data_IF_129010916952
#
_entry.id   IF_129010916952
#
_cell.length_a   1.000
_cell.length_b   1.000
_cell.length_c   1.000
_cell.angle_alpha   90.00
_cell.angle_beta   90.00
_cell.angle_gamma   90.00
#
_symmetry.space_group_name_H-M   'P 1'
#
loop_
_entity.id
_entity.type
_entity.pdbx_description
1 polymer ?
#
# COMPACT_ATOMS: atom_id res chain seq x y z
N UNK A 1 -21.17 -2.27 -18.94
CA UNK A 1 -21.00 -3.10 -17.62
C UNK A 1 -19.62 -2.92 -17.46
N UNK A 2 -19.73 -1.57 -16.85
CA UNK A 2 -18.42 -0.95 -15.67
C UNK A 2 -18.92 0.10 -15.10
N UNK A 3 -20.56 0.12 -15.06
CA UNK A 3 -21.05 0.76 -13.81
C UNK A 3 -21.68 0.61 -12.82
N UNK A 4 -22.09 -0.67 -12.84
CA UNK A 4 -22.63 -2.20 -11.42
C UNK A 4 -21.16 -2.29 -10.83
N UNK A 5 -19.63 -2.03 -11.05
CA UNK A 5 -18.91 -1.74 -10.20
C UNK A 5 -18.44 -1.14 -10.02
N UNK A 6 -18.51 0.06 -10.61
CA UNK A 6 -17.98 1.39 -9.71
C UNK A 6 -19.20 1.55 -8.69
N UNK A 7 -19.94 1.41 -9.15
CA UNK A 7 -21.13 1.89 -7.90
C UNK A 7 -21.10 0.88 -6.95
N UNK A 8 -20.53 -0.56 -7.44
CA UNK A 8 -19.96 -1.30 -5.95
C UNK A 8 -19.10 -1.19 -5.16
N UNK A 9 -18.15 0.00 -5.72
CA UNK A 9 -16.52 -0.07 -5.40
C UNK A 9 -16.72 1.34 -4.52
N UNK A 10 -17.85 2.08 -5.19
CA UNK A 10 -17.90 3.50 -4.19
C UNK A 10 -18.85 3.17 -3.31
N UNK A 11 -19.88 2.66 -2.88
CA UNK A 11 -20.45 2.14 -1.58
C UNK A 11 -19.28 1.38 -0.88
N UNK A 12 -18.85 0.25 -1.18
CA UNK A 12 -17.92 -0.23 -0.52
C UNK A 12 -16.73 0.63 0.00
N UNK A 13 -16.05 2.00 -0.71
CA UNK A 13 -15.38 2.44 -0.15
C UNK A 13 -16.27 3.29 0.95
N UNK A 14 -17.32 3.72 0.53
CA UNK A 14 -17.97 4.81 1.66
C UNK A 14 -18.34 4.26 2.93
N UNK A 15 -18.99 3.33 2.95
CA UNK A 15 -18.90 1.87 4.37
C UNK A 15 -17.17 1.85 5.04
N UNK A 16 -16.41 1.34 4.23
CA UNK A 16 -15.05 1.41 4.63
C UNK A 16 -14.90 2.44 5.62
N UNK A 17 -14.76 4.02 4.78
CA UNK A 17 -14.57 5.20 5.55
C UNK A 17 -15.24 5.37 6.83
N UNK A 18 -16.99 4.91 7.09
CA UNK A 18 -17.63 5.26 7.73
C UNK A 18 -17.45 3.70 9.36
N UNK A 19 -16.97 2.76 8.71
CA UNK A 19 -15.92 1.87 9.60
C UNK A 19 -15.35 2.33 9.95
N UNK A 20 -14.42 2.65 9.33
CA UNK A 20 -12.97 3.31 9.79
C UNK A 20 -13.11 4.21 10.71
N UNK A 21 -13.94 5.55 10.09
CA UNK A 21 -14.24 6.35 11.78
C UNK A 21 -14.47 6.14 12.69
N UNK A 22 -15.67 5.22 13.13
CA UNK A 22 -16.47 4.39 13.85
C UNK A 22 -14.91 3.67 14.92
N UNK A 23 -14.43 2.54 14.60
CA UNK A 23 -13.46 2.17 14.69
C UNK A 23 -12.18 3.33 15.53
N UNK A 24 -12.08 4.34 14.75
CA UNK A 24 -11.52 5.46 15.48
C UNK A 24 -12.35 5.97 16.65
N UNK A 25 -13.25 6.25 16.27
CA UNK A 25 -14.24 6.91 17.65
C UNK A 25 -14.04 6.15 18.89
N UNK A 26 -14.43 4.78 18.53
CA UNK A 26 -14.69 4.03 19.46
C UNK A 26 -13.26 3.38 20.24
N UNK A 27 -11.99 3.54 19.70
CA UNK A 27 -10.34 3.07 19.70
C UNK A 27 -9.83 4.16 20.30
N UNK A 28 -10.01 5.44 20.01
CA UNK A 28 -9.01 6.52 20.02
C UNK A 28 -9.07 6.47 21.95
N UNK A 29 -10.19 6.54 22.71
CA UNK A 29 -10.46 6.55 24.15
C UNK A 29 -9.57 5.55 25.10
N UNK A 30 -9.42 4.28 23.90
CA UNK A 30 -8.78 3.30 24.78
C UNK A 30 -7.35 3.27 24.40
N UNK A 31 -6.82 4.35 24.28
CA UNK A 31 -5.47 4.35 23.93
C UNK A 31 -4.75 4.69 25.33
N UNK A 32 -4.14 3.97 25.45
CA UNK A 32 -2.86 4.24 26.71
C UNK A 32 -1.68 5.03 26.19
N UNK A 33 -1.26 6.85 26.66
CA UNK A 33 0.09 6.96 26.20
C UNK A 33 0.92 6.75 26.51
N UNK A 34 1.26 5.82 27.15
CA UNK A 34 2.59 4.79 27.34
C UNK A 34 2.44 4.15 26.65
N UNK A 35 2.09 3.04 26.17
CA UNK A 35 2.11 2.11 24.99
C UNK A 35 2.73 3.07 23.38
N UNK A 36 2.44 4.06 23.52
CA UNK A 36 2.71 5.05 22.16
C UNK A 36 4.42 5.47 22.41
N UNK A 37 4.70 5.97 23.56
CA UNK A 37 5.77 5.83 23.95
C UNK A 37 7.19 4.61 23.73
N UNK A 38 6.74 3.49 23.63
CA UNK A 38 7.55 2.01 23.82
C UNK A 38 8.37 2.17 22.43
N UNK A 39 9.60 1.78 22.72
CA UNK A 39 10.59 2.03 21.46
C UNK A 39 10.75 0.52 20.83
N UNK A 40 10.76 0.62 19.48
CA UNK A 40 10.82 -0.62 18.81
C UNK A 40 12.16 -1.49 19.35
N UNK A 41 11.37 -2.99 19.20
CA UNK A 41 12.40 -4.17 20.03
C UNK A 41 13.84 -4.33 19.17
N UNK A 42 13.81 -3.88 17.86
CA UNK A 42 15.07 -4.03 17.28
C UNK A 42 15.60 -2.72 16.68
N UNK A 43 16.33 -2.20 16.73
CA UNK A 43 17.18 -1.14 15.79
C UNK A 43 17.27 -1.60 14.40
N UNK A 44 16.83 -0.77 13.50
CA UNK A 44 16.91 -0.78 12.24
C UNK A 44 15.48 -1.54 11.90
N UNK A 45 14.97 -1.86 12.51
CA UNK A 45 13.07 -2.53 11.93
C UNK A 45 12.53 -1.76 10.73
N UNK A 46 12.67 -0.27 10.95
CA UNK A 46 12.21 0.94 10.30
C UNK A 46 12.66 0.78 9.09
N UNK A 47 13.80 0.76 9.02
CA UNK A 47 14.52 0.09 7.38
C UNK A 47 14.08 -0.97 7.01
N UNK A 48 14.22 -1.64 7.57
CA UNK A 48 13.76 -3.21 7.31
C UNK A 48 12.10 -3.51 7.18
N UNK A 49 11.37 -2.37 6.98
CA UNK A 49 9.88 -2.13 6.50
C UNK A 49 9.54 -1.47 5.57
N UNK A 50 10.84 -0.78 5.16
CA UNK A 50 10.57 0.32 4.36
C UNK A 50 9.98 0.04 3.33
N UNK A 51 10.32 -1.64 2.20
CA UNK A 51 9.53 -1.68 1.65
C UNK A 51 7.96 -2.00 1.20
N UNK A 52 7.62 -2.21 2.17
CA UNK A 52 6.15 -2.32 2.80
C UNK A 52 5.39 -1.26 3.07
N UNK A 53 6.28 0.09 3.53
CA UNK A 53 5.54 1.22 3.52
C UNK A 53 5.57 1.69 1.90
N UNK A 54 6.86 2.03 1.29
CA UNK A 54 6.77 2.11 -0.19
C UNK A 54 5.45 1.59 -0.88
N UNK A 55 4.94 0.02 -0.32
CA UNK A 55 4.06 -0.25 -1.41
C UNK A 55 2.47 0.01 -0.90
N UNK A 56 2.30 0.56 -0.04
CA UNK A 56 1.11 1.31 0.83
C UNK A 56 0.70 2.52 -0.13
N UNK A 57 2.12 2.98 -0.88
CA UNK A 57 1.39 4.31 -1.11
C UNK A 57 1.51 4.27 -2.75
N UNK A 58 1.75 2.95 -3.36
CA UNK A 58 1.72 2.38 -4.45
C UNK A 58 0.46 3.34 -5.65
N UNK A 59 0.63 4.63 -6.10
CA UNK A 59 -0.32 4.62 -6.75
C UNK A 59 0.25 5.20 -8.38
N UNK A 60 1.43 5.50 -8.65
CA UNK A 60 1.82 5.62 -9.78
C UNK A 60 1.34 5.02 -10.86
N UNK A 61 1.03 3.62 -11.08
CA UNK A 61 0.69 3.11 -12.13
C UNK A 61 -0.69 4.19 -12.59
N UNK A 62 -1.57 4.68 -11.71
CA UNK A 62 -2.48 5.59 -11.90
C UNK A 62 -2.30 6.92 -12.65
N UNK A 63 -1.24 7.53 -12.27
CA UNK A 63 -0.81 8.67 -12.54
C UNK A 63 -0.61 9.09 -14.44
N UNK A 64 -0.22 8.17 -15.37
CA UNK A 64 -1.04 8.90 -16.64
C UNK A 64 -2.16 8.84 -16.99
N UNK A 65 -3.13 8.51 -16.45
CA UNK A 65 -4.36 8.30 -16.36
C UNK A 65 -5.05 10.34 -15.84
N UNK A 66 -4.73 9.51 -14.50
CA UNK A 66 -4.63 11.21 -13.93
C UNK A 66 -4.37 12.12 -14.79
N UNK A 67 -3.17 12.56 -15.18
CA UNK A 67 -3.07 13.30 -16.43
C UNK A 67 -3.69 13.72 -17.14
N UNK A 68 -3.92 12.36 -18.15
CA UNK A 68 -4.86 12.37 -19.14
C UNK A 68 -6.37 12.92 -18.58
N UNK A 69 -7.07 12.74 -17.72
CA UNK A 69 -7.95 13.08 -17.06
C UNK A 69 -8.13 14.63 -16.74
N UNK A 70 -6.93 15.23 -16.24
CA UNK A 70 -7.16 16.97 -16.06
C UNK A 70 -6.44 17.37 -17.63
N UNK A 71 -6.18 16.76 -18.34
CA UNK A 71 -5.60 17.29 -20.10
C UNK A 71 -4.12 18.02 -19.13
N UNK A 72 -3.58 17.22 -18.50
CA UNK A 72 -2.07 18.13 -18.81
C UNK A 72 -2.01 19.55 -17.95
N UNK A 73 -3.28 19.87 -17.05
CA UNK A 73 -2.56 20.63 -16.15
C UNK A 73 -2.12 20.02 -14.78
N UNK A 74 -0.83 20.90 -14.83
CA UNK A 74 0.43 20.40 -13.84
C UNK A 74 -0.19 20.94 -12.00
N UNK A 75 -1.00 21.99 -12.38
CA UNK A 75 -0.73 22.44 -10.90
C UNK A 75 -2.44 21.50 -10.36
N UNK A 76 -3.26 21.24 -11.25
CA UNK A 76 -4.19 19.94 -10.69
C UNK A 76 -3.87 18.81 -10.62
N UNK A 77 -2.62 19.12 -11.52
CA UNK A 77 -1.98 16.81 -11.10
C UNK A 77 -1.40 17.09 -9.78
N UNK A 78 -0.59 17.86 -9.67
CA UNK A 78 0.26 18.40 -8.05
C UNK A 78 -0.57 18.16 -7.51
N UNK A 79 -1.75 18.74 -6.96
CA UNK A 79 -2.75 18.86 -6.01
C UNK A 79 -3.32 17.42 -5.99
N UNK A 80 -3.59 16.91 -6.94
CA UNK A 80 -4.30 15.42 -6.90
C UNK A 80 -3.18 14.23 -6.77
N UNK A 81 -1.87 14.68 -6.59
CA UNK A 81 -1.06 13.47 -6.00
C UNK A 81 -0.75 14.26 -4.58
N UNK A 82 -0.67 15.34 -3.89
CA UNK A 82 -0.60 15.65 -3.18
C UNK A 82 -1.44 15.38 -1.94
N UNK A 83 -3.14 15.61 -2.43
CA UNK A 83 -4.04 15.11 -1.49
C UNK A 83 -4.23 13.88 -1.63
N UNK A 84 -3.81 13.08 -3.03
CA UNK A 84 -4.42 12.22 -2.84
C UNK A 84 -3.13 10.70 -1.85
N UNK A 85 -2.05 11.20 -1.69
CA UNK A 85 -1.31 10.59 -0.41
C UNK A 85 -1.21 11.19 0.48
N UNK A 86 -1.53 12.67 0.93
CA UNK A 86 -1.87 13.07 1.83
C UNK A 86 -2.74 12.84 3.02
N UNK A 87 -4.09 12.16 2.44
CA UNK A 87 -5.05 11.67 2.97
C UNK A 87 -4.89 10.27 3.82
N UNK A 88 -4.67 9.45 2.44
CA UNK A 88 -4.02 7.86 3.17
C UNK A 88 -3.08 7.73 4.43
N UNK A 89 -1.85 8.91 4.25
CA UNK A 89 -1.16 9.38 4.79
C UNK A 89 -1.41 9.50 6.58
N UNK A 90 -2.76 10.47 6.77
CA UNK A 90 -3.47 10.75 7.67
C UNK A 90 -4.54 9.42 8.47
N UNK A 91 -4.87 8.69 7.71
CA UNK A 91 -5.39 7.42 7.99
C UNK A 91 -4.72 6.70 8.42
N UNK A 92 -3.16 6.57 7.75
CA UNK A 92 -2.75 5.37 8.15
C UNK A 92 -1.57 5.79 9.79
N UNK A 93 -1.71 6.83 9.94
CA UNK A 93 -1.34 7.73 11.19
C UNK A 93 -2.27 7.71 12.20
N UNK A 94 -3.47 7.95 12.12
CA UNK A 94 -4.45 7.38 13.16
C UNK A 94 -4.44 5.71 13.40
N UNK A 95 -4.59 4.98 12.18
CA UNK A 95 -4.78 3.66 12.35
C UNK A 95 -3.23 3.39 13.45
N UNK A 96 -2.12 3.37 13.29
CA UNK A 96 -1.13 3.30 13.59
C UNK A 96 -1.15 3.65 15.27
N UNK A 97 -1.57 4.89 15.35
CA UNK A 97 -1.70 5.48 16.45
C UNK A 97 -2.69 4.62 17.61
N UNK A 98 -3.78 4.34 16.81
CA UNK A 98 -4.93 3.56 17.46
C UNK A 98 -4.59 1.98 17.84
N UNK A 99 -4.01 1.33 17.11
CA UNK A 99 -3.34 0.16 17.58
C UNK A 99 -2.28 -0.13 18.56
N UNK A 100 -1.05 0.82 18.17
CA UNK A 100 0.11 0.77 19.42
C UNK A 100 -0.42 1.10 20.42
N UNK A 101 -1.64 2.23 20.35
CA UNK A 101 -1.90 2.83 21.68
C UNK A 101 -2.94 2.09 22.67
N UNK A 102 -3.50 0.79 21.81
CA UNK A 102 -4.09 0.24 22.56
C UNK A 102 -3.46 -1.13 22.95
N UNK A 103 -2.39 -1.19 22.28
CA UNK A 103 -1.76 -2.66 22.38
C UNK A 103 0.48 -2.24 23.31
N UNK A 104 0.45 -2.98 24.14
CA UNK A 104 1.84 -3.10 24.47
C UNK A 104 2.35 -3.83 23.46
N UNK A 105 3.73 -3.23 22.96
CA UNK A 105 4.34 -3.58 21.51
C UNK A 105 5.04 -5.09 22.05
N UNK A 106 5.07 -5.75 23.19
CA UNK A 106 5.13 -7.55 23.38
C UNK A 106 4.17 -7.80 23.57
N UNK A 107 2.72 -7.20 23.62
CA UNK A 107 2.00 -8.00 23.65
C UNK A 107 1.11 -8.05 21.92
N UNK A 108 1.37 -6.94 21.58
CA UNK A 108 1.39 -6.64 20.24
C UNK A 108 1.66 -7.59 19.27
N UNK A 109 3.24 -8.11 19.41
CA UNK A 109 3.80 -8.91 19.02
C UNK A 109 3.64 -10.40 19.25
N UNK A 110 3.32 -10.95 20.46
CA UNK A 110 2.90 -12.06 21.08
C UNK A 110 1.55 -13.02 19.91
N UNK A 111 0.44 -11.35 19.75
CA UNK A 111 -0.75 -11.52 19.29
C UNK A 111 -0.52 -11.87 17.58
N UNK A 112 0.41 -10.93 17.26
CA UNK A 112 0.52 -11.16 15.72
C UNK A 112 1.53 -12.64 15.27
N UNK A 113 2.52 -13.37 16.58
CA UNK A 113 2.99 -14.47 16.03
C UNK A 113 1.59 -15.52 16.23
N UNK A 114 1.01 -15.92 16.99
CA UNK A 114 0.12 -16.34 17.30
C UNK A 114 -1.22 -16.56 16.32
N UNK A 115 -1.57 -15.20 15.45
CA UNK A 115 -2.41 -15.46 14.71
C UNK A 115 -1.78 -14.30 14.29
N UNK A 116 -1.02 -14.17 12.50
CA UNK A 116 -1.53 -13.55 11.80
C UNK A 116 -1.89 -13.05 10.87
N UNK A 117 -3.28 -12.72 11.46
CA UNK A 117 -4.63 -12.45 10.32
C UNK A 117 -5.50 -11.32 11.18
N UNK A 118 -6.31 -10.79 9.97
CA UNK A 118 -7.24 -9.64 10.50
C UNK A 118 -7.89 -10.41 11.93
N UNK A 119 -8.35 -11.50 11.50
CA UNK A 119 -9.23 -12.19 12.98
C UNK A 119 -8.66 -12.12 13.88
N UNK A 120 -7.13 -12.58 14.12
CA UNK A 120 -6.41 -12.26 15.18
C UNK A 120 -6.11 -11.08 15.57
N UNK A 121 -6.09 -9.88 14.51
CA UNK A 121 -6.21 -8.38 15.43
C UNK A 121 -7.60 -8.16 16.26
N UNK A 122 -8.35 -8.80 15.05
CA UNK A 122 -10.33 -8.38 15.27
C UNK A 122 -10.30 -8.76 17.42
N UNK A 123 -9.57 -10.06 17.90
CA UNK A 123 -9.58 -11.06 18.49
C UNK A 123 -9.25 -10.31 19.82
N UNK A 124 -7.87 -9.76 19.46
CA UNK A 124 -6.81 -8.87 20.55
C UNK A 124 -7.68 -7.82 21.11
N UNK A 125 -7.99 -7.07 19.38
CA UNK A 125 -8.63 -5.70 19.93
C UNK A 125 -9.78 -5.76 21.19
N UNK A 126 -10.77 -6.97 20.91
CA UNK A 126 -12.38 -7.77 21.45
C UNK A 126 -11.22 -7.72 22.92
N UNK A 127 -10.27 -8.51 23.48
CA UNK A 127 -9.61 -8.99 24.49
C UNK A 127 -8.75 -7.18 25.50
N UNK A 128 -8.49 -7.06 24.64
CA UNK A 128 -7.36 -5.48 25.23
C UNK A 128 -8.31 -4.65 25.68
N UNK A 129 -9.40 -4.28 24.77
CA UNK A 129 -10.63 -2.92 25.16
C UNK A 129 -12.07 -3.49 26.04
N UNK A 130 -11.62 -4.79 26.28
CA UNK A 130 -13.08 -5.54 27.00
C UNK A 130 -14.53 -5.23 26.18
N UNK A 131 -14.05 -5.19 24.65
CA UNK A 131 -15.31 -4.63 23.70
C UNK A 131 -15.37 -6.05 22.76
N UNK A 132 -16.15 -6.42 22.73
CA UNK A 132 -16.83 -7.67 21.01
C UNK A 132 -17.07 -6.60 20.13
N UNK A 133 -17.81 -5.66 20.50
CA UNK A 133 -17.94 -4.14 19.36
C UNK A 133 -17.36 -3.84 18.86
N UNK A 134 -15.56 -3.64 19.48
CA UNK A 134 -15.10 -2.84 19.14
C UNK A 134 -14.20 -3.72 18.41
N UNK A 135 -13.62 -4.99 18.47
CA UNK A 135 -13.47 -6.12 17.51
C UNK A 135 -13.84 -6.56 16.11
N UNK A 136 -15.20 -6.56 16.63
CA UNK A 136 -16.17 -6.60 15.13
C UNK A 136 -16.22 -5.65 14.84
N UNK A 137 -15.78 -3.98 15.01
CA UNK A 137 -15.86 -3.09 13.70
C UNK A 137 -14.52 -3.16 12.94
N UNK A 138 -13.53 -3.83 14.20
CA UNK A 138 -12.13 -3.61 13.44
C UNK A 138 -11.73 -4.69 11.97
N UNK A 139 -12.56 -5.92 12.11
CA UNK A 139 -13.08 -7.01 11.28
C UNK A 139 -13.75 -6.10 10.28
N UNK A 140 -15.04 -5.82 10.59
CA UNK A 140 -15.88 -5.13 8.96
C UNK A 140 -14.80 -4.52 8.35
N UNK A 141 -13.71 -3.15 8.88
CA UNK A 141 -13.25 -2.25 8.23
C UNK A 141 -12.05 -3.04 7.56
N UNK A 142 -11.23 -3.81 8.02
CA UNK A 142 -10.51 -4.82 7.73
C UNK A 142 -10.85 -5.60 6.92
N UNK A 143 -11.91 -6.40 6.10
CA UNK A 143 -12.70 -7.27 5.33
C UNK A 143 -13.41 -5.99 4.10
N UNK A 144 -13.54 -4.84 4.57
CA UNK A 144 -14.29 -4.11 3.82
C UNK A 144 -12.64 -2.80 2.83
N UNK A 145 -11.49 -3.05 3.75
CA UNK A 145 -10.25 -2.75 3.16
C UNK A 145 -9.86 -3.49 2.44
N UNK A 146 -9.72 -5.15 2.64
CA UNK A 146 -8.92 -6.01 1.25
C UNK A 146 -10.16 -6.30 0.53
N UNK A 147 -11.48 -6.36 0.41
CA UNK A 147 -12.41 -6.28 -0.46
C UNK A 147 -12.25 -5.24 -1.42
N UNK A 148 -12.09 -4.00 -0.96
CA UNK A 148 -12.05 -2.70 -2.19
C UNK A 148 -10.84 -2.91 -2.99
N UNK A 149 -9.30 -2.99 -1.96
CA UNK A 149 -8.23 -3.14 -2.64
C UNK A 149 -8.27 -4.22 -3.25
N UNK A 150 -9.00 -5.18 -3.03
CA UNK A 150 -8.81 -6.50 -4.28
C UNK A 150 -9.66 -6.07 -5.53
N UNK A 151 -10.83 -5.49 -5.41
CA UNK A 151 -11.63 -4.95 -6.47
C UNK A 151 -10.76 -3.92 -7.61
N UNK A 152 -10.17 -3.44 -6.48
CA UNK A 152 -9.32 -2.26 -7.48
C UNK A 152 -8.54 -2.72 -8.36
N UNK A 153 -7.07 -3.36 -7.48
CA UNK A 153 -6.01 -3.95 -8.13
C UNK A 153 -6.91 -4.87 -9.55
N UNK A 154 -7.34 -5.71 -8.97
CA UNK A 154 -8.16 -6.85 -9.93
C UNK A 154 -8.73 -6.24 -11.70
N UNK A 155 -9.31 -5.22 -11.12
CA UNK A 155 -9.31 -4.58 -12.45
C UNK A 155 -8.55 -3.70 -13.51
N UNK A 156 -7.54 -2.79 -12.10
CA UNK A 156 -5.79 -2.29 -13.14
C UNK A 156 -5.60 -3.99 -13.89
N UNK A 157 -5.51 -4.91 -13.13
CA UNK A 157 -4.58 -5.92 -13.56
C UNK A 157 -5.33 -6.70 -15.32
N UNK A 158 -6.76 -6.41 -14.90
CA UNK A 158 -7.57 -6.56 -15.92
C UNK A 158 -7.30 -6.20 -16.87
N UNK A 159 -7.23 -4.59 -16.94
CA UNK A 159 -7.18 -3.50 -17.88
C UNK A 159 -5.67 -3.67 -18.78
N UNK A 160 -4.71 -3.99 -17.84
CA UNK A 160 -3.36 -3.75 -17.80
C UNK A 160 -3.57 -5.05 -18.96
N UNK A 161 -3.85 -5.89 -18.80
CA UNK A 161 -3.14 -7.60 -19.62
C UNK A 161 -4.64 -7.30 -20.69
N UNK A 162 -5.51 -6.90 -20.96
CA UNK A 162 -6.21 -6.36 -21.69
C UNK A 162 -5.33 -5.53 -22.79
N UNK A 163 -4.89 -4.45 -22.16
CA UNK A 163 -3.91 -3.67 -23.44
C UNK A 163 -2.44 -4.14 -23.62
N UNK A 164 -1.96 -5.08 -22.87
CA UNK A 164 -0.85 -5.78 -23.12
C UNK A 164 -1.54 -6.59 -24.65
N UNK A 165 -2.49 -7.95 -24.37
CA UNK A 165 -2.43 -8.67 -25.12
C UNK A 165 -2.74 -7.97 -26.41
N UNK A 166 -3.14 -6.81 -26.41
CA UNK A 166 -4.12 -5.69 -27.82
C UNK A 166 -2.48 -5.57 -28.55
N UNK A 167 -1.16 -5.12 -27.66
CA UNK A 167 -0.14 -4.53 -28.24
C UNK A 167 0.70 -5.41 -28.80
N UNK A 168 0.36 -6.93 -28.84
CA UNK A 168 1.24 -8.08 -29.32
C UNK A 168 0.23 -8.96 -30.18
N UNK A 169 -1.21 -8.01 -30.91
CA UNK A 169 -2.68 -8.23 -31.74
C UNK A 169 -2.82 -10.22 -31.69
N UNK A 170 -2.80 -10.05 -29.98
CA UNK A 170 -3.79 -10.96 -29.30
C UNK A 170 -4.81 -10.68 -28.59
N UNK A 171 -6.40 -11.82 -30.00
CA UNK A 171 -7.47 -10.77 -29.15
C UNK A 171 -7.94 -11.99 -28.24
N UNK A 172 -8.50 -11.19 -26.70
CA UNK A 172 -9.07 -12.02 -26.18
C UNK A 172 -10.39 -12.36 -26.07
N UNK A 173 -11.35 -12.70 -25.01
CA UNK A 173 -12.43 -12.41 -25.00
C UNK A 173 -12.80 -12.73 -23.30
N UNK A 174 -13.33 -11.54 -23.05
CA UNK A 174 -13.74 -11.14 -21.53
C UNK A 174 -13.60 -12.58 -20.41
N UNK A 175 -13.96 -13.44 -20.83
CA UNK A 175 -13.44 -15.02 -19.98
C UNK A 175 -12.45 -15.55 -20.21
N UNK A 176 -11.61 -15.52 -20.79
CA UNK A 176 -10.07 -15.59 -21.04
C UNK A 176 -9.22 -14.57 -20.28
N UNK A 177 -9.96 -13.47 -20.25
CA UNK A 177 -8.75 -12.54 -19.91
C UNK A 177 -9.38 -12.56 -17.88
N UNK A 178 -10.47 -12.66 -17.88
CA UNK A 178 -10.85 -13.12 -16.29
C UNK A 178 -9.85 -14.00 -15.92
N UNK A 179 -9.71 -15.24 -16.60
CA UNK A 179 -9.06 -16.55 -16.15
C UNK A 179 -7.83 -16.23 -15.91
N UNK A 180 -6.94 -15.60 -16.69
CA UNK A 180 -5.53 -15.25 -16.71
C UNK A 180 -5.24 -14.20 -15.84
N UNK A 181 -5.93 -13.38 -15.12
CA UNK A 181 -6.32 -12.37 -14.51
C UNK A 181 -6.04 -13.06 -13.01
N UNK A 182 -7.12 -14.21 -12.91
CA UNK A 182 -7.37 -14.09 -11.81
C UNK A 182 -6.83 -15.73 -10.97
N UNK A 183 -6.59 -16.77 -12.25
CA UNK A 183 -6.10 -17.78 -11.80
C UNK A 183 -4.61 -18.01 -11.48
N UNK A 184 -3.43 -17.08 -12.29
CA UNK A 184 -2.29 -17.23 -11.83
C UNK A 184 -2.26 -16.54 -9.58
N UNK A 185 -3.19 -15.12 -10.10
CA UNK A 185 -2.54 -15.37 -8.18
C UNK A 185 -3.52 -16.02 -7.24
N UNK A 186 -4.31 -16.43 -7.42
CA UNK A 186 -5.00 -17.07 -6.88
C UNK A 186 -4.30 -18.75 -6.28
N UNK A 187 -3.69 -19.35 -8.05
CA UNK A 187 -2.99 -20.08 -7.40
C UNK A 187 -1.82 -20.00 -6.14
N UNK A 188 -0.97 -18.55 -6.75
CA UNK A 188 -0.04 -17.88 -6.01
C UNK A 188 -0.58 -18.31 -4.59
N UNK A 189 -1.43 -17.77 -4.23
CA UNK A 189 -2.02 -17.57 -3.09
C UNK A 189 -2.20 -18.84 -2.15
N UNK A 190 -2.83 -20.01 -3.29
CA UNK A 190 -3.00 -21.24 -2.55
C UNK A 190 -1.82 -22.12 -2.15
N UNK A 191 -0.75 -21.98 -2.53
CA UNK A 191 1.08 -22.28 -2.55
C UNK A 191 1.67 -21.60 -1.80
N UNK A 192 1.59 -20.31 -1.41
CA UNK A 192 2.41 -19.12 -0.93
C UNK A 192 1.78 -18.96 0.24
N UNK A 193 1.57 -19.14 1.19
CA UNK A 193 1.10 -18.64 2.60
C UNK A 193 1.71 -17.35 3.06
N UNK A 194 3.37 -17.05 3.01
CA UNK A 194 3.62 -15.78 3.33
C UNK A 194 3.56 -14.36 3.14
N UNK A 195 2.29 -13.96 3.44
CA UNK A 195 1.80 -12.62 2.86
C UNK A 195 3.00 -11.55 3.05
N UNK A 196 3.47 -11.47 4.35
CA UNK A 196 4.38 -10.33 4.23
C UNK A 196 6.08 -10.40 3.29
N UNK A 197 6.32 -11.63 3.23
CA UNK A 197 7.54 -11.81 2.10
C UNK A 197 7.08 -11.55 0.65
N UNK A 198 5.92 -11.90 0.68
CA UNK A 198 4.86 -11.97 -0.93
C UNK A 198 5.09 -10.17 -1.03
N UNK A 199 4.44 -9.14 -0.16
CA UNK A 199 4.37 -8.07 -0.14
C UNK A 199 5.86 -7.59 -0.15
N UNK A 200 6.94 -7.81 0.61
CA UNK A 200 8.33 -7.21 0.59
C UNK A 200 8.54 -7.37 -0.67
N UNK A 201 8.60 -8.37 -1.52
CA UNK A 201 9.00 -8.72 -2.88
C UNK A 201 8.11 -8.06 -3.97
N UNK A 202 7.45 -7.40 -3.65
CA UNK A 202 6.15 -6.68 -4.98
C UNK A 202 6.48 -5.76 -4.54
N UNK A 203 7.27 -4.97 -3.35
CA UNK A 203 7.39 -3.43 -3.14
C UNK A 203 8.65 -2.93 -3.49
N UNK A 204 9.73 -4.43 -3.80
CA UNK A 204 11.18 -4.04 -4.09
C UNK A 204 10.85 -4.24 -5.83
N UNK A 205 10.37 -4.72 -6.31
CA UNK A 205 9.98 -4.71 -7.50
C UNK A 205 9.06 -3.06 -8.49
N UNK A 206 7.97 -3.06 -7.46
CA UNK A 206 7.68 -1.74 -7.26
C UNK A 206 8.57 -0.16 -7.75
N UNK A 207 9.25 -0.50 -6.41
CA UNK A 207 10.38 0.36 -6.33
C UNK A 207 11.48 0.20 -7.57
N UNK A 208 12.06 -0.36 -7.63
CA UNK A 208 12.55 -0.21 -8.95
C UNK A 208 11.93 0.84 -10.27
N UNK A 209 10.63 0.25 -10.63
CA UNK A 209 9.72 0.53 -11.67
C UNK A 209 9.52 2.16 -11.11
N UNK A 210 8.45 1.99 -9.88
CA UNK A 210 8.37 3.45 -9.18
C UNK A 210 8.70 4.58 -9.00
N UNK A 211 10.54 4.44 -8.60
CA UNK A 211 11.39 5.09 -8.19
C UNK A 211 12.44 5.70 -9.26
N UNK A 212 13.69 4.31 -8.75
CA UNK A 212 14.70 4.30 -9.74
C UNK A 212 14.29 4.48 -11.19
N UNK A 213 13.70 3.57 -11.65
CA UNK A 213 13.51 4.40 -13.55
C UNK A 213 12.95 5.65 -14.06
N UNK A 214 11.80 5.83 -12.67
CA UNK A 214 11.44 7.47 -13.08
C UNK A 214 12.45 8.50 -12.95
N UNK A 215 13.15 8.57 -11.88
CA UNK A 215 14.78 9.12 -11.64
C UNK A 215 15.56 9.23 -12.68
N UNK A 216 15.64 8.38 -13.10
CA UNK A 216 16.59 8.22 -14.70
C UNK A 216 16.20 8.56 -15.67
N UNK A 217 14.99 8.51 -16.28
CA UNK A 217 14.22 8.74 -16.98
C UNK A 217 13.89 10.50 -17.21
N UNK A 218 13.75 10.98 -15.96
CA UNK A 218 13.80 12.40 -15.68
C UNK A 218 14.98 12.91 -16.09
N UNK A 219 16.22 12.16 -15.02
CA UNK A 219 17.82 12.48 -15.47
C UNK A 219 18.01 12.78 -16.88
N UNK A 220 17.92 12.19 -17.61
CA UNK A 220 17.49 11.88 -19.12
C UNK A 220 16.69 12.95 -19.78
N UNK A 221 15.53 12.83 -19.11
CA UNK A 221 14.64 14.15 -20.06
C UNK A 221 15.55 15.42 -20.18
N UNK A 222 15.71 15.57 -18.80
CA UNK A 222 16.44 17.15 -17.93
C UNK A 222 17.75 17.46 -19.07
N UNK A 223 18.25 16.26 -19.52
CA UNK A 223 19.45 16.53 -20.53
C UNK A 223 19.07 16.85 -21.94
N UNK A 224 17.97 16.06 -22.38
CA UNK A 224 18.37 16.30 -23.73
C UNK A 224 16.93 17.08 -24.59
N UNK A 225 15.99 17.73 -23.35
CA UNK A 225 14.99 18.61 -23.20
C UNK A 225 15.77 19.43 -22.18
N UNK A 226 16.40 21.03 -22.62
CA UNK A 226 16.32 21.68 -21.72
C UNK A 226 15.16 22.89 -21.42
N UNK A 227 14.39 22.81 -22.52
CA UNK A 227 13.36 23.75 -22.12
C UNK A 227 11.52 23.04 -21.83
N UNK A 228 12.03 22.16 -21.05
CA UNK A 228 10.76 21.32 -21.03
C UNK A 228 9.61 22.47 -19.72
N UNK A 229 8.24 22.42 -20.25
CA UNK A 229 7.41 23.07 -19.62
C UNK A 229 7.18 22.88 -18.36
N UNK A 230 7.58 21.62 -17.48
CA UNK A 230 7.76 21.26 -16.09
C UNK A 230 8.88 21.12 -15.77
N UNK A 231 9.68 21.14 -14.55
CA UNK A 231 10.39 20.70 -13.76
C UNK A 231 10.16 20.45 -12.13
N UNK A 232 10.55 19.59 -11.56
CA UNK A 232 10.17 19.21 -10.30
C UNK A 232 11.08 20.26 -9.44
N UNK A 233 11.10 20.89 -8.39
CA UNK A 233 12.30 21.33 -7.64
C UNK A 233 13.07 20.67 -7.02
N UNK A 234 14.24 21.22 -6.41
CA UNK A 234 15.03 20.78 -5.85
C UNK A 234 16.32 19.86 -6.59
N UNK A 235 16.24 19.93 -8.20
CA UNK A 235 17.52 20.05 -9.38
C UNK A 235 17.78 18.17 -9.30
N UNK A 236 18.90 18.55 -9.44
CA UNK A 236 19.92 17.05 -10.08
C UNK A 236 20.10 16.18 -8.33
N UNK A 237 19.92 17.44 -7.57
CA UNK A 237 20.51 16.42 -5.95
C UNK A 237 19.10 16.01 -5.19
N UNK A 238 17.85 15.98 -5.50
CA UNK A 238 16.86 15.58 -5.17
C UNK A 238 16.47 13.86 -6.15
N UNK A 239 17.34 14.28 -7.20
CA UNK A 239 16.82 13.13 -8.09
C UNK A 239 17.70 12.16 -7.57
N UNK A 240 19.08 12.35 -7.06
CA UNK A 240 20.06 11.64 -6.36
C UNK A 240 19.60 10.80 -4.78
N UNK A 241 19.05 11.87 -4.18
CA UNK A 241 18.77 11.72 -2.69
C UNK A 241 17.31 10.10 -2.89
N UNK A 242 16.26 10.75 -4.08
CA UNK A 242 15.19 9.62 -5.11
C UNK A 242 15.81 8.23 -4.68
N UNK A 243 17.18 8.11 -6.14
CA UNK A 243 17.50 7.77 -6.44
C UNK A 243 18.50 6.45 -5.14
N UNK A 244 18.85 7.06 -4.18
CA UNK A 244 19.95 6.52 -2.84
C UNK A 244 18.55 5.63 -2.28
N UNK A 245 17.51 6.53 -2.09
CA UNK A 245 16.60 5.71 -1.04
C UNK A 245 15.80 4.85 -1.82
N UNK A 246 15.48 4.74 -3.16
CA UNK A 246 15.19 3.68 -3.76
C UNK A 246 15.98 2.15 -4.19
N UNK A 247 17.25 2.78 -4.05
CA UNK A 247 18.59 1.66 -4.14
C UNK A 247 18.53 1.12 -2.49
N UNK A 248 18.33 1.82 -1.39
CA UNK A 248 18.25 1.13 -0.09
C UNK A 248 17.18 0.33 -0.18
N UNK A 249 16.27 0.84 -0.30
CA UNK A 249 14.69 -0.06 -0.28
C UNK A 249 14.47 -0.83 -1.17
N UNK A 250 15.15 -1.04 -1.99
CA UNK A 250 15.22 -1.68 -3.31
C UNK A 250 16.37 -3.40 -2.58
N UNK A 251 17.53 -3.02 -1.87
CA UNK A 251 18.68 -3.95 -1.03
C UNK A 251 17.82 -4.24 0.07
N UNK A 252 16.81 -3.78 0.73
CA UNK A 252 16.18 -4.31 2.26
C UNK A 252 16.34 -5.70 1.85
N UNK A 253 15.26 -6.42 1.32
CA UNK A 253 15.04 -7.95 1.30
C UNK A 253 16.72 -8.55 1.57
N UNK A 254 17.24 -8.27 0.66
CA UNK A 254 18.85 -9.26 0.59
C UNK A 254 19.33 -9.20 1.79
N UNK A 255 19.30 -7.62 1.95
CA UNK A 255 20.06 -7.09 3.50
C UNK A 255 19.47 -8.22 4.27
N UNK A 256 18.22 -8.02 4.63
CA UNK A 256 17.36 -9.08 5.78
C UNK A 256 17.65 -10.69 5.43
N UNK A 257 17.76 -11.54 4.27
CA UNK A 257 18.40 -12.42 4.03
C UNK A 257 20.05 -12.65 4.33
N UNK A 258 20.20 -11.59 4.65
CA UNK A 258 22.15 -11.70 4.83
C UNK A 258 22.46 -11.46 5.99
N UNK A 259 21.26 -11.30 7.05
CA UNK A 259 21.39 -10.92 8.32
C UNK A 259 22.08 -9.74 9.15
N UNK A 260 21.75 -8.63 8.02
CA UNK A 260 22.48 -7.34 8.45
C UNK A 260 21.23 -6.46 8.67
N UNK A 261 20.13 -6.90 8.96
CA UNK A 261 18.61 -6.44 8.97
C UNK A 261 17.81 -7.51 9.62
N UNK A 262 16.81 -7.05 10.35
CA UNK A 262 15.91 -7.69 11.45
C UNK A 262 14.93 -7.53 10.41
N UNK A 263 14.62 -9.06 10.26
CA UNK A 263 13.24 -9.77 10.15
C UNK A 263 12.11 -8.78 10.51
N UNK A 264 11.18 -8.50 9.74
CA UNK A 264 9.57 -7.90 9.79
C UNK A 264 8.88 -8.93 10.49
N UNK A 265 7.84 -8.89 11.63
CA UNK A 265 7.34 -9.90 11.36
C UNK A 265 5.94 -8.69 11.94
N UNK A 266 4.90 -9.83 11.22
CA UNK A 266 3.52 -9.02 10.66
C UNK A 266 2.58 -10.01 10.04
#
# INVERSE_FOLDING_TARGET
GTGSVDVVTRLLFILKLAAFAFVLIMALPKINLHNLGEMPLHHFLIISASPVFFTSFGFHVVIPSINRYLDGDVRRLRMAIILGTGIPLIAYILWQMTIHGIFSQVKFVEIITQNPTLNGLSLAVSEVTGSTLIGNVVSIFSILALITSFLGVSLALFDCLDDLLKRINVRTNRLRLGVLTFIPPVFFALFYTDFLNALSYAGQMFTFYGLVLPVGMAWRARKLYPDLPYRVIGGNLSLLIALLLGLLIMNVPFLINWGYLPQVIG
#
